data_IF_587662235342
#
_entry.id   IF_587662235342
#
_cell.length_a   1.000
_cell.length_b   1.000
_cell.length_c   1.000
_cell.angle_alpha   90.00
_cell.angle_beta   90.00
_cell.angle_gamma   90.00
#
_symmetry.space_group_name_H-M   'P 1'
#
loop_
_entity.id
_entity.type
_entity.pdbx_description
1 polymer ?
#
# COMPACT_ATOMS: atom_id res chain seq x y z
N UNK A 1 -6.23 -4.37 7.37
CA UNK A 1 -4.94 -4.86 7.02
C UNK A 1 -4.42 -6.08 8.01
N UNK A 2 -4.13 -5.30 9.62
CA UNK A 2 -3.60 -6.22 10.81
C UNK A 2 -4.82 -7.09 11.03
N UNK A 3 -6.20 -7.07 11.33
CA UNK A 3 -7.45 -7.74 11.34
C UNK A 3 -7.26 -8.73 10.76
N UNK A 4 -7.50 -8.24 9.27
CA UNK A 4 -7.64 -9.53 8.25
C UNK A 4 -6.07 -10.25 7.97
N UNK A 5 -5.15 -9.33 8.84
CA UNK A 5 -3.21 -10.74 9.06
C UNK A 5 -3.74 -11.88 10.13
N UNK A 6 -3.96 -11.06 11.06
CA UNK A 6 -4.72 -11.77 12.32
C UNK A 6 -5.69 -13.24 11.94
N UNK A 7 -6.18 -12.86 11.17
CA UNK A 7 -7.68 -13.87 10.58
C UNK A 7 -6.89 -14.53 10.13
N UNK A 8 -5.75 -14.06 9.09
CA UNK A 8 -4.90 -15.08 8.51
C UNK A 8 -4.34 -16.20 8.99
N UNK A 9 -3.74 -15.87 9.97
CA UNK A 9 -2.67 -15.81 10.98
C UNK A 9 -3.36 -17.58 11.28
N UNK A 10 -4.19 -16.98 12.18
CA UNK A 10 -5.12 -18.38 12.54
C UNK A 10 -5.44 -19.49 11.67
N UNK A 11 -5.91 -19.17 10.50
CA UNK A 11 -6.21 -20.50 9.67
C UNK A 11 -5.14 -20.57 9.08
N UNK A 12 -4.22 -19.90 8.52
CA UNK A 12 -2.76 -20.73 7.83
C UNK A 12 -1.74 -20.62 8.92
N UNK A 13 -0.47 -20.26 8.17
CA UNK A 13 0.73 -19.87 8.17
C UNK A 13 1.57 -18.24 8.51
N UNK A 14 3.02 -18.40 8.70
CA UNK A 14 3.33 -17.23 9.23
C UNK A 14 3.97 -16.11 8.32
N UNK A 15 3.47 -17.35 6.63
CA UNK A 15 3.66 -16.46 5.86
C UNK A 15 2.86 -15.27 5.23
N UNK A 16 1.22 -15.45 6.27
CA UNK A 16 0.33 -14.05 5.91
C UNK A 16 1.13 -13.05 6.39
N UNK A 17 2.15 -12.93 7.27
CA UNK A 17 2.96 -11.81 7.32
C UNK A 17 3.75 -10.54 6.33
N UNK A 18 4.91 -11.69 6.14
CA UNK A 18 5.45 -10.91 4.43
C UNK A 18 4.42 -10.58 3.35
N UNK A 19 3.37 -11.47 3.23
CA UNK A 19 2.30 -10.99 2.15
C UNK A 19 1.65 -9.93 2.87
N UNK A 20 0.60 -9.41 3.67
CA UNK A 20 0.64 -8.19 3.98
C UNK A 20 1.27 -7.05 4.51
N UNK A 21 2.50 -7.40 4.63
CA UNK A 21 3.47 -6.28 4.99
C UNK A 21 3.71 -5.87 3.35
N UNK A 22 4.20 -6.38 2.42
CA UNK A 22 4.68 -6.43 1.09
C UNK A 22 3.17 -5.53 0.50
N UNK A 23 2.13 -6.00 0.95
CA UNK A 23 1.19 -5.23 0.36
C UNK A 23 0.84 -4.11 0.93
N UNK A 24 1.14 -3.48 2.09
CA UNK A 24 1.41 -2.56 2.68
C UNK A 24 2.18 -1.73 2.02
N UNK A 25 3.38 -1.99 1.97
CA UNK A 25 4.53 -1.24 1.56
C UNK A 25 4.69 -0.73 -0.12
N UNK A 26 3.76 -1.73 -1.05
CA UNK A 26 3.91 -1.45 -2.01
C UNK A 26 2.52 -0.78 -2.14
N UNK A 27 1.45 -0.81 -1.62
CA UNK A 27 0.57 0.61 -1.76
C UNK A 27 0.67 1.66 -1.25
N UNK A 28 1.35 1.83 -0.27
CA UNK A 28 1.65 2.96 -0.12
C UNK A 28 2.92 3.74 -0.74
N UNK A 29 3.34 3.02 -1.21
CA UNK A 29 4.37 3.55 -2.43
C UNK A 29 3.49 3.86 -4.41
N UNK A 30 2.87 3.49 -4.36
CA UNK A 30 2.08 3.14 -5.13
C UNK A 30 0.66 4.75 -4.93
N UNK A 31 0.23 4.42 -3.98
CA UNK A 31 -0.05 5.88 -3.50
C UNK A 31 0.08 7.23 -3.51
N UNK A 32 0.97 7.39 -2.87
CA UNK A 32 1.94 8.50 -2.89
C UNK A 32 2.68 8.63 -3.99
N UNK A 33 3.10 8.13 -4.71
CA UNK A 33 3.63 8.27 -6.42
C UNK A 33 2.70 9.00 -7.27
N UNK A 34 1.52 8.03 -6.86
CA UNK A 34 0.04 8.72 -7.78
C UNK A 34 -0.32 10.32 -7.34
N UNK A 35 -0.03 10.34 -6.28
CA UNK A 35 -0.37 11.53 -5.43
C UNK A 35 0.45 12.92 -5.82
N UNK A 36 1.33 12.39 -5.83
CA UNK A 36 2.82 12.99 -6.42
C UNK A 36 2.29 13.71 -7.81
N UNK A 37 1.96 12.51 -8.24
CA UNK A 37 2.21 12.79 -10.16
C UNK A 37 0.91 13.49 -10.51
N UNK A 38 -0.13 13.32 -9.49
CA UNK A 38 -1.50 14.32 -9.73
C UNK A 38 -1.23 15.70 -9.19
N UNK A 39 -0.57 15.91 -8.15
CA UNK A 39 0.05 17.34 -7.48
C UNK A 39 0.69 18.21 -8.12
N UNK A 40 1.95 16.93 -9.88
CA UNK A 40 2.57 17.85 -10.51
C UNK A 40 2.07 18.25 -11.47
N UNK A 41 0.77 17.34 -11.79
CA UNK A 41 0.03 17.72 -13.03
C UNK A 41 -0.69 18.74 -12.90
N UNK A 42 -0.92 19.23 -11.37
CA UNK A 42 -2.50 20.09 -11.27
C UNK A 42 -1.15 21.56 -11.16
N UNK A 43 0.04 21.50 -10.35
CA UNK A 43 0.85 22.94 -10.44
C UNK A 43 1.53 22.90 -11.42
N UNK A 44 2.04 21.73 -12.72
CA UNK A 44 2.78 22.21 -13.69
C UNK A 44 1.68 22.39 -15.02
N UNK A 45 0.33 22.68 -14.56
CA UNK A 45 -0.70 22.57 -15.61
C UNK A 45 -0.36 24.90 -15.37
N UNK A 46 0.27 25.34 -14.53
CA UNK A 46 -0.10 27.00 -14.56
C UNK A 46 1.88 27.00 -15.28
N UNK A 47 1.63 27.04 -16.70
CA UNK A 47 2.73 27.95 -17.21
C UNK A 47 1.57 28.36 -18.62
#
# INVERSE_FOLDING_TARGET
WIESMWDCMLVGDVSCIPFFLATVVIGNLVVLNLFLALLLSNFGSSS
#
